data_IF_435309545162
#
_entry.id   IF_435309545162
#
_cell.length_a   1.000
_cell.length_b   1.000
_cell.length_c   1.000
_cell.angle_alpha   90.00
_cell.angle_beta   90.00
_cell.angle_gamma   90.00
#
_symmetry.space_group_name_H-M   'P 1'
#
loop_
_entity.id
_entity.type
_entity.pdbx_description
1 polymer ?
#
# COMPACT_ATOMS: atom_id res chain seq x y z
N UNK A 1 4.92 -1.28 -7.63
CA UNK A 1 5.85 -1.89 -6.55
C UNK A 1 5.54 -3.94 -7.16
N UNK A 2 6.05 -4.25 -7.12
CA UNK A 2 5.91 -5.48 -7.57
C UNK A 2 5.57 -6.48 -5.60
N UNK A 3 4.85 -7.69 -5.84
CA UNK A 3 4.46 -8.18 -4.61
C UNK A 3 5.54 -9.31 -4.16
N UNK A 4 5.45 -9.34 -3.02
CA UNK A 4 6.67 -10.68 -2.64
C UNK A 4 5.99 -11.86 -2.73
N UNK A 5 5.01 -11.90 -2.98
CA UNK A 5 4.16 -13.72 -3.01
C UNK A 5 4.40 -13.87 -4.37
N UNK A 6 4.02 -12.89 -5.34
CA UNK A 6 3.55 -13.61 -6.95
C UNK A 6 4.22 -12.68 -7.78
N UNK A 7 4.99 -11.97 -7.31
CA UNK A 7 5.77 -10.91 -8.31
C UNK A 7 5.06 -9.97 -9.41
N UNK A 8 4.13 -9.96 -9.12
CA UNK A 8 2.59 -9.34 -10.25
C UNK A 8 2.51 -7.65 -9.52
N UNK A 9 2.63 -7.09 -9.95
CA UNK A 9 2.13 -5.52 -9.91
C UNK A 9 1.06 -5.20 -8.34
N UNK A 10 1.66 -4.44 -7.80
CA UNK A 10 0.70 -3.93 -6.88
C UNK A 10 0.10 -2.77 -7.10
N UNK A 11 -1.11 -2.20 -6.97
CA UNK A 11 -1.64 -1.11 -7.29
C UNK A 11 -2.03 -0.27 -6.06
N UNK A 12 -2.53 1.04 -5.64
CA UNK A 12 -2.20 1.46 -4.63
C UNK A 12 -4.16 1.58 -4.44
N UNK A 13 -4.02 0.80 -3.63
CA UNK A 13 -5.95 1.04 -3.09
C UNK A 13 -6.64 1.47 -2.49
N UNK A 14 -6.00 2.48 -1.63
CA UNK A 14 -6.50 3.51 -0.46
C UNK A 14 -5.34 4.17 0.33
N UNK A 15 -5.66 5.00 0.77
CA UNK A 15 -4.70 5.69 2.17
C UNK A 15 -5.47 5.98 3.06
N UNK A 16 -5.08 5.83 3.89
CA UNK A 16 -5.27 6.04 5.81
C UNK A 16 -4.71 7.09 5.79
N UNK A 17 -5.30 8.13 6.94
CA UNK A 17 -5.06 8.81 7.52
C UNK A 17 -5.21 8.83 8.91
N UNK A 18 -4.46 8.31 10.33
CA UNK A 18 -4.28 7.76 11.57
C UNK A 18 -3.14 8.86 12.23
N UNK A 19 -3.78 9.85 12.74
CA UNK A 19 -3.18 11.15 13.68
C UNK A 19 -2.38 11.46 12.25
N UNK A 20 -1.19 11.74 12.94
CA UNK A 20 -0.22 12.82 11.90
C UNK A 20 0.90 11.76 10.94
N UNK A 21 0.15 10.84 10.60
CA UNK A 21 0.45 9.58 9.80
C UNK A 21 -0.18 9.93 8.41
N UNK A 22 0.43 9.87 7.46
CA UNK A 22 -1.01 8.94 6.05
C UNK A 22 0.16 8.04 5.56
N UNK A 23 -0.78 6.62 5.68
CA UNK A 23 -0.73 5.57 4.91
C UNK A 23 -0.82 5.12 3.90
N UNK A 24 -0.69 4.43 2.76
CA UNK A 24 -0.94 4.14 1.51
C UNK A 24 -1.20 2.52 1.85
N UNK A 25 -2.30 2.25 1.27
CA UNK A 25 -2.38 0.91 0.75
C UNK A 25 -2.30 0.41 -0.33
N UNK A 26 -1.87 -0.99 -0.56
CA UNK A 26 -1.35 -1.40 -1.75
C UNK A 26 -1.88 -2.69 -1.72
N UNK A 27 -2.64 -3.09 -2.93
CA UNK A 27 -2.96 -4.42 -3.36
C UNK A 27 -2.52 -5.20 -4.31
N UNK A 28 -2.29 -6.45 -4.33
CA UNK A 28 -1.92 -6.80 -5.31
C UNK A 28 -3.35 -7.28 -5.89
N UNK A 29 -3.18 -7.23 -7.63
CA UNK A 29 -4.36 -7.67 -8.44
C UNK A 29 -4.42 -8.99 -8.47
N UNK A 30 -3.45 -9.76 -8.75
CA UNK A 30 -3.15 -11.55 -8.81
C UNK A 30 -3.63 -12.25 -7.52
N UNK A 31 -2.97 -12.37 -6.11
CA UNK A 31 -3.16 -12.67 -4.78
C UNK A 31 -3.89 -12.17 -3.87
N UNK A 32 -4.46 -10.81 -4.16
CA UNK A 32 -5.34 -10.10 -3.58
C UNK A 32 -4.33 -9.41 -2.14
N UNK A 33 -3.07 -9.77 -2.20
CA UNK A 33 -1.62 -9.48 -1.10
C UNK A 33 -2.14 -7.99 -0.57
N UNK A 34 -2.79 -7.55 0.53
CA UNK A 34 -2.97 -5.87 0.92
C UNK A 34 -1.40 -5.78 1.89
N UNK A 35 -0.83 -4.47 1.43
CA UNK A 35 0.45 -4.12 1.97
C UNK A 35 0.24 -3.02 2.40
N UNK A 36 0.71 -2.20 3.77
CA UNK A 36 0.43 -0.99 4.03
C UNK A 36 1.55 -0.24 4.16
N UNK A 37 2.13 0.87 3.66
CA UNK A 37 3.29 1.52 3.84
C UNK A 37 3.02 3.00 4.21
N UNK A 38 3.71 3.58 5.10
CA UNK A 38 3.93 4.56 6.14
C UNK A 38 4.53 5.61 4.93
N UNK A 39 3.64 6.86 4.37
CA UNK A 39 4.25 7.64 3.31
C UNK A 39 4.86 8.63 3.81
N UNK A 40 4.74 8.81 5.75
CA UNK A 40 4.89 10.15 6.26
C UNK A 40 4.13 11.13 5.94
N UNK A 41 4.10 12.23 7.19
CA UNK A 41 3.09 13.27 6.55
C UNK A 41 4.33 14.28 5.62
N UNK A 42 3.46 14.41 4.69
CA UNK A 42 4.02 15.99 3.75
C UNK A 42 2.97 17.03 4.46
N UNK A 43 4.00 17.78 4.95
CA UNK A 43 4.07 18.97 5.25
C UNK A 43 3.13 19.82 4.35
#
# INVERSE_FOLDING_TARGET
MKCPQCKDDMVQSGNILSGNSKYAIWKCRNCQLEKMECKGLKD
#
